data_IF_366447531992
#
_entry.id   IF_366447531992
#
_cell.length_a   1.000
_cell.length_b   1.000
_cell.length_c   1.000
_cell.angle_alpha   90.00
_cell.angle_beta   90.00
_cell.angle_gamma   90.00
#
_symmetry.space_group_name_H-M   'P 1'
#
loop_
_entity.id
_entity.type
_entity.pdbx_description
1 polymer ?
#
# COMPACT_ATOMS: atom_id res chain seq x y z
N UNK A 1 46.88 -5.26 -21.63
CA UNK A 1 46.16 -5.96 -20.50
C UNK A 1 45.10 -4.86 -20.12
N UNK A 2 44.09 -4.92 -20.77
CA UNK A 2 43.20 -3.86 -19.76
C UNK A 2 43.14 -4.39 -18.00
N UNK A 3 42.43 -3.05 -17.38
CA UNK A 3 42.47 -3.47 -16.08
C UNK A 3 41.29 -4.71 -15.64
N UNK A 4 41.35 -5.54 -14.61
CA UNK A 4 39.85 -6.31 -14.68
C UNK A 4 39.27 -5.37 -13.96
N UNK A 5 37.80 -5.33 -14.57
CA UNK A 5 36.46 -4.85 -13.89
C UNK A 5 36.72 -5.41 -12.53
N UNK A 6 37.47 -4.16 -11.27
CA UNK A 6 36.96 -4.29 -10.37
C UNK A 6 35.73 -4.99 -9.35
N UNK A 7 35.69 -6.08 -9.19
CA UNK A 7 34.58 -6.50 -8.79
C UNK A 7 34.09 -5.86 -7.46
N UNK A 8 33.17 -5.13 -6.86
CA UNK A 8 32.78 -4.59 -5.68
C UNK A 8 32.26 -5.60 -4.98
N UNK A 9 32.43 -5.99 -4.12
CA UNK A 9 31.66 -6.69 -2.84
C UNK A 9 30.62 -6.36 -2.86
N UNK A 10 29.66 -7.45 -2.59
CA UNK A 10 27.81 -7.33 -2.61
C UNK A 10 27.51 -6.41 -1.30
N UNK A 11 28.09 -6.21 -0.47
CA UNK A 11 27.57 -5.17 0.91
C UNK A 11 28.05 -4.06 0.63
N UNK A 12 29.70 -3.67 -0.65
CA UNK A 12 29.71 -2.14 -0.63
C UNK A 12 28.63 -1.43 -1.83
N UNK A 13 28.02 -2.70 -2.50
CA UNK A 13 26.86 -2.00 -3.48
C UNK A 13 25.54 -1.92 -2.94
N UNK A 14 25.20 -3.29 -1.92
CA UNK A 14 24.18 -2.87 -1.25
C UNK A 14 23.83 -1.38 -0.63
N UNK A 15 25.26 -0.66 -0.05
CA UNK A 15 25.72 0.07 0.66
C UNK A 15 25.23 1.70 -0.35
N UNK A 16 25.56 1.14 -1.44
CA UNK A 16 25.56 2.68 -2.43
C UNK A 16 24.08 2.49 -3.22
N UNK A 17 23.27 1.12 -2.91
CA UNK A 17 21.79 1.20 -3.45
C UNK A 17 21.22 1.28 -2.45
N UNK A 18 21.29 1.23 -1.29
CA UNK A 18 20.21 1.45 -0.26
C UNK A 18 19.99 3.09 0.03
N UNK A 19 20.83 3.88 -0.80
CA UNK A 19 20.34 5.62 -0.90
C UNK A 19 19.62 6.04 -2.09
N UNK A 20 19.54 5.17 -2.50
CA UNK A 20 18.78 5.57 -3.83
C UNK A 20 17.03 5.22 -3.77
N UNK A 21 16.85 6.34 -4.16
CA UNK A 21 15.11 6.21 -4.44
C UNK A 21 14.15 5.11 -4.71
N UNK A 22 13.13 4.61 -4.28
CA UNK A 22 12.62 3.03 -4.69
C UNK A 22 12.34 2.64 -6.18
N UNK A 23 11.82 4.07 -6.57
CA UNK A 23 11.80 3.72 -9.00
C UNK A 23 13.18 3.77 -9.26
N UNK A 24 14.14 4.34 -8.70
CA UNK A 24 15.63 4.03 -9.29
C UNK A 24 16.41 2.54 -8.98
N UNK A 25 16.23 1.89 -7.57
CA UNK A 25 16.13 0.84 -7.23
C UNK A 25 15.48 -0.46 -8.22
N UNK A 26 14.16 -0.46 -8.52
CA UNK A 26 13.13 -1.13 -9.15
C UNK A 26 14.12 -1.25 -11.13
N UNK A 27 14.49 0.19 -11.15
CA UNK A 27 15.62 0.15 -12.27
C UNK A 27 16.52 -0.65 -12.29
N UNK A 28 17.29 -0.40 -10.89
CA UNK A 28 18.57 -1.00 -11.12
C UNK A 28 18.31 -2.72 -10.81
N UNK A 29 17.77 -3.22 -10.50
CA UNK A 29 17.45 -4.51 -10.20
C UNK A 29 17.18 -5.63 -11.98
N UNK A 30 16.77 -4.47 -13.03
CA UNK A 30 17.24 -4.96 -14.39
C UNK A 30 18.49 -4.90 -14.97
N UNK A 31 19.23 -4.15 -14.67
CA UNK A 31 20.81 -4.14 -14.88
C UNK A 31 21.21 -5.86 -14.53
N UNK A 32 21.78 -5.99 -13.98
CA UNK A 32 22.22 -7.62 -14.32
C UNK A 32 21.78 -8.21 -13.41
N UNK A 33 21.58 -9.41 -12.98
CA UNK A 33 21.77 -10.50 -12.10
C UNK A 33 22.27 -10.98 -10.71
N UNK A 34 23.60 -10.42 -10.53
CA UNK A 34 23.94 -10.01 -9.29
C UNK A 34 23.70 -8.96 -8.65
N UNK A 35 23.12 -7.68 -9.21
CA UNK A 35 22.16 -6.54 -8.64
C UNK A 35 20.91 -6.59 -8.24
N UNK A 36 20.32 -7.37 -9.10
CA UNK A 36 18.96 -7.69 -8.76
C UNK A 36 18.96 -9.16 -7.57
N UNK A 37 20.12 -9.85 -7.23
CA UNK A 37 19.99 -11.01 -6.37
C UNK A 37 20.41 -10.18 -4.82
N UNK A 38 21.95 -9.06 -5.02
CA UNK A 38 22.11 -7.82 -3.80
C UNK A 38 20.46 -7.45 -3.57
N UNK A 39 19.87 -6.30 -4.28
CA UNK A 39 18.80 -5.80 -3.84
C UNK A 39 17.50 -6.51 -3.44
N UNK A 40 17.27 -8.06 -3.69
CA UNK A 40 15.91 -8.73 -3.34
C UNK A 40 16.36 -9.08 -2.40
N UNK A 41 17.77 -9.47 -1.50
CA UNK A 41 18.07 -10.21 -0.51
C UNK A 41 18.26 -9.23 0.66
N UNK A 42 18.86 -7.82 0.11
CA UNK A 42 19.20 -7.07 1.07
C UNK A 42 19.00 -5.86 1.59
N UNK A 43 17.70 -5.35 0.74
CA UNK A 43 16.80 -4.37 0.35
C UNK A 43 15.12 -4.29 -0.01
N UNK A 44 15.11 -5.49 -0.69
CA UNK A 44 13.86 -5.57 -0.97
C UNK A 44 13.18 -6.89 0.75
N UNK A 45 14.09 -7.22 1.33
CA UNK A 45 13.71 -8.04 2.40
C UNK A 45 12.61 -7.46 3.28
N UNK A 46 12.92 -6.32 3.35
CA UNK A 46 12.37 -4.98 3.60
C UNK A 46 11.44 -4.05 3.44
N UNK A 47 11.33 -4.15 2.20
CA UNK A 47 10.41 -3.29 1.39
C UNK A 47 9.27 -4.67 0.45
N UNK A 48 8.34 -4.86 1.58
CA UNK A 48 7.56 -5.53 1.65
C UNK A 48 7.25 -7.60 1.28
N UNK A 49 6.22 -8.00 2.39
CA UNK A 49 5.80 -9.17 1.41
C UNK A 49 4.94 -8.69 0.43
N UNK A 50 5.70 -8.36 -0.89
CA UNK A 50 4.93 -8.23 -2.07
C UNK A 50 3.65 -9.10 -2.88
N UNK A 51 3.23 -9.88 -1.94
CA UNK A 51 2.20 -10.20 -2.02
C UNK A 51 0.97 -9.50 -1.57
N UNK A 52 0.20 -9.45 -2.86
CA UNK A 52 -1.06 -8.33 -3.11
C UNK A 52 -2.05 -9.41 -2.43
N UNK A 53 -2.22 -8.79 -1.22
CA UNK A 53 -3.44 -10.16 -0.35
C UNK A 53 -4.79 -9.20 -1.08
N UNK A 54 -4.84 -8.53 -1.54
CA UNK A 54 -6.48 -8.08 -2.10
C UNK A 54 -6.41 -6.80 -2.70
N UNK A 55 -7.58 -6.54 -3.07
CA UNK A 55 -8.15 -5.28 -3.48
C UNK A 55 -9.29 -4.75 -2.97
N UNK A 56 -9.33 -3.24 -2.96
CA UNK A 56 -10.90 -2.82 -2.43
C UNK A 56 -11.27 -2.42 -4.07
N UNK A 57 -12.31 -1.95 -4.09
CA UNK A 57 -13.41 -1.82 -5.20
C UNK A 57 -14.51 -0.45 -4.57
N UNK A 58 -14.69 0.19 -5.08
CA UNK A 58 -15.57 1.23 -4.70
C UNK A 58 -16.74 1.47 -5.46
N UNK A 59 -17.93 1.38 -4.83
CA UNK A 59 -18.95 1.16 -5.54
C UNK A 59 -19.35 3.06 -5.49
N UNK A 60 -19.26 3.52 -6.31
CA UNK A 60 -19.77 5.39 -6.18
C UNK A 60 -21.08 5.45 -5.94
N UNK A 61 -22.26 4.74 -6.78
CA UNK A 61 -23.33 4.79 -6.86
C UNK A 61 -24.13 4.46 -5.48
N UNK A 62 -23.84 3.15 -5.12
CA UNK A 62 -23.91 2.38 -3.98
C UNK A 62 -23.29 3.16 -2.58
N UNK A 63 -22.19 4.02 -2.76
CA UNK A 63 -21.40 4.74 -1.54
C UNK A 63 -21.24 3.50 -0.43
N UNK A 64 -20.18 2.92 -1.05
CA UNK A 64 -19.52 1.56 -0.25
C UNK A 64 -18.21 1.06 -1.10
N UNK A 65 -17.41 0.92 0.13
CA UNK A 65 -16.18 0.02 -0.62
C UNK A 65 -16.25 -1.41 -0.51
N UNK A 66 -15.85 -2.69 -1.20
CA UNK A 66 -15.67 -3.97 -0.24
C UNK A 66 -14.45 -4.20 -1.03
N UNK A 67 -14.01 -5.11 -0.28
CA UNK A 67 -12.86 -5.97 -0.13
C UNK A 67 -12.98 -7.25 -0.69
N UNK A 68 -12.18 -7.61 -2.01
CA UNK A 68 -11.58 -8.82 -2.67
C UNK A 68 -10.42 -9.07 -2.80
N UNK A 69 -10.42 -10.41 -2.08
CA UNK A 69 -9.18 -11.56 -1.83
C UNK A 69 -9.08 -12.31 -2.65
N UNK A 70 -7.89 -13.01 -3.00
CA UNK A 70 -8.00 -14.67 -3.25
C UNK A 70 -7.70 -15.30 -2.36
N UNK A 71 -8.61 -16.13 -1.95
CA UNK A 71 -8.16 -17.32 -0.56
C UNK A 71 -6.66 -18.02 -0.81
N UNK A 72 -5.92 -18.23 -1.73
CA UNK A 72 -4.76 -18.89 -1.84
C UNK A 72 -3.68 -18.14 -1.62
N UNK A 73 -3.97 -17.07 -1.59
CA UNK A 73 -2.70 -15.59 -1.10
C UNK A 73 -2.33 -15.68 0.33
N UNK A 74 -3.06 -16.72 1.25
CA UNK A 74 -2.81 -16.42 2.48
C UNK A 74 -3.85 -16.20 3.63
N UNK A 75 -3.87 -15.73 5.02
CA UNK A 75 -4.86 -16.00 5.72
C UNK A 75 -5.82 -14.94 5.73
N UNK A 76 -7.50 -15.04 6.07
CA UNK A 76 -8.25 -14.21 5.71
C UNK A 76 -8.56 -13.07 6.39
N UNK A 77 -8.12 -11.75 5.38
CA UNK A 77 -8.11 -10.10 5.94
C UNK A 77 -10.08 -9.84 5.83
N UNK A 78 -10.38 -9.30 7.44
CA UNK A 78 -11.44 -8.85 6.88
C UNK A 78 -11.69 -7.65 6.49
N UNK A 79 -12.10 -7.31 5.40
CA UNK A 79 -12.24 -6.14 4.46
C UNK A 79 -13.16 -5.18 5.04
N UNK A 80 -13.98 -5.36 6.10
CA UNK A 80 -15.00 -4.97 6.08
C UNK A 80 -14.71 -3.27 6.87
N UNK A 81 -15.37 -2.18 6.48
CA UNK A 81 -15.07 -0.49 7.22
C UNK A 81 -16.10 -0.47 7.82
N UNK A 82 -16.79 -0.67 8.56
CA UNK A 82 -18.19 -0.81 9.66
C UNK A 82 -17.65 -0.28 11.09
N UNK A 83 -16.19 -0.24 11.36
CA UNK A 83 -16.07 0.07 12.35
C UNK A 83 -15.63 1.67 12.52
N UNK A 84 -15.51 2.50 11.22
CA UNK A 84 -15.09 3.70 11.03
C UNK A 84 -16.26 4.37 11.15
N UNK A 85 -16.68 5.78 11.87
CA UNK A 85 -17.57 6.81 12.71
C UNK A 85 -18.48 7.35 11.06
N UNK A 86 -18.11 6.69 10.49
CA UNK A 86 -18.73 7.67 9.03
C UNK A 86 -19.07 6.54 8.27
N UNK A 87 -20.28 6.91 7.16
CA UNK A 87 -21.31 6.51 6.48
C UNK A 87 -20.28 6.85 5.22
N UNK A 88 -21.02 5.89 3.68
CA UNK A 88 -20.18 6.63 2.52
C UNK A 88 -18.43 6.10 2.27
N UNK A 89 -18.24 4.64 2.88
CA UNK A 89 -16.47 4.78 3.41
C UNK A 89 -16.11 4.64 1.84
N UNK A 90 -15.10 5.26 0.83
CA UNK A 90 -14.13 5.25 0.45
C UNK A 90 -12.83 4.95 0.27
N UNK A 91 -11.92 4.23 -0.30
CA UNK A 91 -10.85 3.89 -0.19
C UNK A 91 -9.90 4.62 -1.51
N UNK A 92 -9.32 5.62 -0.71
CA UNK A 92 -8.74 6.84 -1.57
C UNK A 92 -7.16 6.38 -2.19
N UNK A 93 -6.58 6.15 -1.10
CA UNK A 93 -5.33 5.42 -1.34
C UNK A 93 -5.13 4.42 -0.72
N UNK A 94 -3.68 3.50 -0.49
CA UNK A 94 -3.13 2.59 0.55
C UNK A 94 -1.49 2.84 0.46
N UNK A 95 -1.34 2.31 1.32
CA UNK A 95 -0.07 1.94 1.99
C UNK A 95 0.22 0.64 2.75
N UNK A 96 1.10 -0.21 2.73
CA UNK A 96 1.67 -1.41 3.65
C UNK A 96 0.66 -1.96 4.44
N UNK A 97 -0.35 -2.18 3.63
CA UNK A 97 -1.85 -2.22 4.68
C UNK A 97 -2.46 -1.45 5.36
N UNK A 98 -1.95 0.02 5.25
CA UNK A 98 -2.84 1.25 5.62
C UNK A 98 -3.77 1.76 4.54
N UNK A 99 -4.93 1.95 4.97
CA UNK A 99 -6.27 2.44 3.73
C UNK A 99 -6.25 4.09 3.87
N UNK A 100 -6.53 4.53 3.51
CA UNK A 100 -6.58 5.95 3.13
C UNK A 100 -7.72 6.21 2.67
N UNK A 101 -8.95 6.30 4.12
CA UNK A 101 -10.54 6.82 3.80
C UNK A 101 -11.15 7.75 3.60
N UNK A 102 -12.25 8.44 2.65
CA UNK A 102 -12.70 9.35 2.62
C UNK A 102 -14.12 8.90 2.96
N UNK A 103 -15.19 9.65 4.41
CA UNK A 103 -16.33 8.96 4.02
C UNK A 103 -16.97 10.38 4.41
N UNK A 104 -18.71 10.39 4.40
CA UNK A 104 -19.34 11.55 5.09
C UNK A 104 -19.54 11.43 6.85
N UNK A 105 -19.38 12.44 7.24
CA UNK A 105 -19.78 12.94 8.42
C UNK A 105 -21.65 12.58 8.98
N UNK A 106 -22.24 11.62 9.54
CA UNK A 106 -23.36 11.92 9.43
C UNK A 106 -23.39 12.99 10.52
N UNK A 107 -23.57 13.82 10.63
CA UNK A 107 -24.10 15.27 11.36
C UNK A 107 -25.37 15.24 10.92
N UNK A 108 -25.68 14.35 12.41
CA UNK A 108 -27.21 14.30 12.50
C UNK A 108 -27.48 15.72 12.67
N UNK A 109 -28.34 16.20 11.21
CA UNK A 109 -29.08 17.60 11.34
C UNK A 109 -30.46 17.48 12.75
N UNK A 110 -29.97 17.20 13.76
CA UNK A 110 -31.05 17.76 14.96
C UNK A 110 -31.35 18.84 14.50
N UNK A 111 -32.56 18.66 13.67
CA UNK A 111 -33.56 19.91 13.59
C UNK A 111 -34.53 20.46 14.66
N UNK A 112 -33.61 20.76 15.94
CA UNK A 112 -34.45 21.67 16.42
C UNK A 112 -36.10 21.99 16.20
N UNK A 113 -36.89 20.65 16.40
CA UNK A 113 -38.33 21.35 16.00
C UNK A 113 -38.87 22.07 17.43
N UNK A 114 -38.90 23.71 16.56
CA UNK A 114 -38.76 24.53 17.88
C UNK A 114 -40.87 24.81 18.32
N UNK A 115 -41.39 24.24 19.37
CA UNK A 115 -42.58 24.51 19.35
C UNK A 115 -42.83 25.30 18.98
N UNK A 116 -43.95 25.39 17.85
CA UNK A 116 -45.22 26.37 17.77
C UNK A 116 -46.17 26.37 19.07
N UNK A 117 -45.62 27.33 19.83
CA UNK A 117 -46.29 28.10 20.43
C UNK A 117 -47.70 29.20 20.22
N UNK A 118 -48.73 28.99 20.50
CA UNK A 118 -49.83 30.02 20.27
C UNK A 118 -50.76 30.17 18.66
#
# INVERSE_FOLDING_TARGET
MAPDPAVLPEDALAEVLRHLAPHTLAASRLVCGGWRDTIDARLCGHLLSRSVRGIFINFTQLRFSEFFSCPSTGPEICGGLDFLPCTGVRVTDHCNGLLLCRGTQDHGDRAKATPSDG
#
